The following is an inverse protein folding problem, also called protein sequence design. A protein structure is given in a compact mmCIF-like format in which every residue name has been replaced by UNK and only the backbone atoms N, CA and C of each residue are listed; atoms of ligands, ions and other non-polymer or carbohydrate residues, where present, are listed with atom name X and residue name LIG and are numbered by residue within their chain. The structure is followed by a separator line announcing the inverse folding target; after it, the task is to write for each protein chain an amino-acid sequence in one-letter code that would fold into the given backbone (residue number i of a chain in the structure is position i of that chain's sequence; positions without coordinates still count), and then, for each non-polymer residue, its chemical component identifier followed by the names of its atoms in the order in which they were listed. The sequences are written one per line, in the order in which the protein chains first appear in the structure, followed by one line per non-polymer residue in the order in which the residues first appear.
data_IF_409520883855
#
_entry.id   IF_409520883855
#
_cell.length_a   1.000
_cell.length_b   1.000
_cell.length_c   1.000
_cell.angle_alpha   90.00
_cell.angle_beta   90.00
_cell.angle_gamma   90.00
#
_symmetry.space_group_name_H-M   'P 1'
#
loop_
_entity.id
_entity.type
_entity.pdbx_description
1 polymer ?
#
# COMPACT_ATOMS: atom_id res chain seq x y z
N UNK A 1 -7.34 -10.25 -32.19
CA UNK A 1 -6.50 -9.67 -31.12
C UNK A 1 -7.05 -10.38 -30.17
N UNK A 2 -6.01 -11.14 -29.66
CA UNK A 2 -7.08 -11.90 -28.18
C UNK A 2 -6.99 -10.88 -27.33
N UNK A 3 -8.02 -11.75 -26.30
CA UNK A 3 -8.24 -10.41 -25.11
C UNK A 3 -7.14 -10.12 -23.72
N UNK A 4 -5.71 -10.93 -24.51
CA UNK A 4 -4.64 -10.74 -23.26
C UNK A 4 -3.64 -9.86 -23.94
N UNK A 5 -3.61 -9.89 -25.08
CA UNK A 5 -3.24 -8.52 -25.78
C UNK A 5 -3.57 -7.00 -25.69
N UNK A 6 -4.94 -7.35 -25.68
CA UNK A 6 -5.43 -5.68 -25.13
C UNK A 6 -5.47 -5.69 -23.74
N UNK A 7 -5.58 -6.52 -22.65
CA UNK A 7 -5.79 -6.04 -21.37
C UNK A 7 -3.52 -5.74 -21.03
N UNK A 8 -2.86 -6.49 -22.11
CA UNK A 8 -1.65 -6.16 -21.52
C UNK A 8 -1.41 -4.70 -22.21
N UNK A 9 -1.61 -4.35 -23.11
CA UNK A 9 -1.68 -2.85 -23.80
C UNK A 9 -2.60 -2.21 -22.87
N UNK A 10 -3.44 -1.86 -22.26
CA UNK A 10 -3.91 -0.95 -21.11
C UNK A 10 -3.31 -0.78 -20.25
N UNK A 11 -2.61 -2.29 -19.74
CA UNK A 11 -1.86 -2.16 -18.41
C UNK A 11 -0.64 -1.60 -18.80
N UNK A 12 0.13 -1.45 -19.67
CA UNK A 12 1.52 -0.64 -19.93
C UNK A 12 0.81 0.59 -20.24
N UNK A 13 0.05 1.45 -20.68
CA UNK A 13 -0.43 2.74 -20.61
C UNK A 13 -0.73 3.11 -19.26
N UNK A 14 -0.97 2.71 -18.26
CA UNK A 14 -1.98 2.44 -16.82
C UNK A 14 -0.57 2.63 -16.00
N UNK A 15 0.83 1.84 -16.59
CA UNK A 15 1.76 2.19 -15.70
C UNK A 15 2.73 3.14 -16.65
N UNK A 16 2.75 4.15 -17.70
CA UNK A 16 3.03 4.82 -18.07
C UNK A 16 2.82 6.09 -17.42
N UNK A 17 1.01 6.48 -17.42
CA UNK A 17 0.62 7.06 -16.31
C UNK A 17 0.87 7.22 -15.23
N UNK A 18 0.66 6.15 -14.55
CA UNK A 18 1.42 6.31 -12.87
C UNK A 18 2.98 6.68 -12.75
N UNK A 19 3.75 5.86 -13.59
CA UNK A 19 5.13 6.14 -13.26
C UNK A 19 5.53 7.60 -13.32
N UNK A 20 4.77 8.71 -14.33
CA UNK A 20 5.11 9.60 -14.47
C UNK A 20 3.77 10.91 -13.84
N UNK A 21 3.13 10.58 -12.57
CA UNK A 21 2.19 11.37 -12.48
C UNK A 21 2.95 12.48 -12.15
N UNK A 22 4.35 12.84 -11.97
CA UNK A 22 4.98 14.35 -11.72
C UNK A 22 5.10 14.88 -12.65
N UNK A 23 4.73 14.37 -14.26
CA UNK A 23 4.28 15.15 -15.61
C UNK A 23 3.10 16.45 -16.09
N UNK A 24 3.32 17.32 -16.07
CA UNK A 24 1.92 18.04 -16.99
C UNK A 24 1.11 17.35 -17.53
N UNK A 25 -0.19 17.60 -17.64
CA UNK A 25 -1.12 16.74 -18.73
C UNK A 25 -0.69 16.54 -19.30
N UNK A 26 -0.63 17.89 -20.43
CA UNK A 26 -0.21 17.76 -21.57
C UNK A 26 0.58 17.12 -22.20
N UNK A 27 1.75 17.09 -21.17
CA UNK A 27 3.21 16.03 -21.61
C UNK A 27 2.87 14.91 -21.57
N UNK A 28 2.55 14.20 -20.32
CA UNK A 28 2.09 12.74 -20.40
C UNK A 28 1.09 12.19 -21.24
N UNK A 29 -0.06 13.13 -21.88
CA UNK A 29 -1.06 12.78 -22.82
C UNK A 29 -0.01 12.42 -23.98
N UNK A 30 1.14 13.39 -24.82
CA UNK A 30 1.73 13.22 -25.58
C UNK A 30 2.43 11.75 -25.56
N UNK A 31 3.33 11.79 -24.33
CA UNK A 31 3.76 10.62 -24.45
C UNK A 31 2.96 9.14 -24.70
N UNK A 32 2.13 9.49 -23.73
CA UNK A 32 1.24 8.13 -23.62
C UNK A 32 0.74 7.84 -24.84
N UNK A 33 0.10 8.65 -25.96
CA UNK A 33 -0.12 9.06 -26.99
C UNK A 33 0.59 7.99 -28.23
N UNK A 34 1.82 8.65 -27.69
CA UNK A 34 2.93 8.38 -28.72
C UNK A 34 3.41 6.49 -28.62
N UNK A 35 3.40 6.23 -27.22
CA UNK A 35 3.89 4.99 -26.77
C UNK A 35 2.57 4.18 -27.26
N UNK A 36 1.56 4.33 -27.16
CA UNK A 36 0.52 3.60 -27.47
C UNK A 36 0.25 3.41 -28.96
N UNK A 37 0.42 4.74 -29.48
CA UNK A 37 0.52 4.07 -31.36
C UNK A 37 1.49 3.53 -31.75
N UNK A 38 2.90 3.64 -31.15
CA UNK A 38 3.95 2.57 -30.92
C UNK A 38 3.45 1.15 -31.07
N UNK A 39 2.61 0.72 -29.97
CA UNK A 39 2.41 -0.49 -29.28
C UNK A 39 1.19 -0.94 -30.69
N UNK A 40 0.35 0.33 -31.28
CA UNK A 40 -0.54 -0.27 -32.23
C UNK A 40 0.11 -0.85 -33.45
N UNK A 41 1.03 0.05 -34.17
CA UNK A 41 2.28 -0.09 -35.25
C UNK A 41 2.96 -1.50 -35.09
N UNK A 42 3.11 -1.52 -33.84
CA UNK A 42 3.75 -3.11 -33.66
C UNK A 42 3.24 -4.18 -34.01
N UNK A 43 2.06 -3.99 -33.68
CA UNK A 43 0.71 -5.31 -33.62
C UNK A 43 0.57 -4.97 -35.01
N UNK A 44 0.33 -4.25 -35.81
CA UNK A 44 -0.04 -4.07 -37.05
C UNK A 44 0.79 -4.71 -38.31
N UNK A 45 2.63 -4.49 -37.71
CA UNK A 45 3.51 -5.41 -38.44
C UNK A 45 4.01 -6.66 -37.75
N UNK A 46 3.50 -7.38 -36.66
CA UNK A 46 3.56 -8.38 -36.56
C UNK A 46 2.57 -9.57 -36.82
N UNK A 47 2.13 -9.39 -38.66
CA UNK A 47 1.06 -10.30 -39.22
C UNK A 47 2.25 -10.65 -39.94
N UNK A 48 3.81 -10.57 -39.78
CA UNK A 48 4.37 -11.25 -40.83
C UNK A 48 5.39 -11.76 -39.42
N UNK A 49 5.14 -12.89 -39.73
CA UNK A 49 5.95 -14.46 -38.75
C UNK A 49 6.36 -13.82 -37.16
N UNK A 50 6.36 -15.42 -36.89
CA UNK A 50 6.37 -15.80 -35.91
C UNK A 50 6.14 -15.79 -33.91
N UNK A 51 5.14 -17.33 -33.83
CA UNK A 51 4.75 -17.08 -32.96
C UNK A 51 5.84 -17.43 -31.78
N UNK A 52 6.12 -17.22 -30.31
CA UNK A 52 6.51 -17.93 -29.50
C UNK A 52 5.85 -18.38 -28.34
N UNK A 53 6.39 -19.56 -28.32
CA UNK A 53 5.59 -20.64 -27.31
C UNK A 53 4.89 -20.34 -26.05
N UNK A 54 4.11 -21.08 -25.34
CA UNK A 54 3.59 -20.86 -24.20
C UNK A 54 4.25 -21.13 -22.64
N UNK A 55 5.33 -21.23 -22.91
CA UNK A 55 6.27 -21.37 -21.61
C UNK A 55 6.52 -20.56 -20.79
N UNK A 56 6.17 -18.89 -20.96
CA UNK A 56 6.39 -17.77 -20.45
C UNK A 56 5.39 -17.34 -19.54
N UNK A 57 4.27 -18.12 -19.31
CA UNK A 57 3.09 -17.02 -18.09
C UNK A 57 3.37 -17.54 -17.36
N UNK A 58 3.57 -18.81 -16.84
CA UNK A 58 4.32 -19.30 -15.38
C UNK A 58 5.32 -18.15 -14.96
N UNK A 59 6.40 -18.16 -15.27
CA UNK A 59 7.59 -17.06 -15.25
C UNK A 59 7.05 -15.58 -15.06
N UNK A 60 6.14 -14.96 -15.52
CA UNK A 60 5.58 -13.81 -15.72
C UNK A 60 4.87 -13.39 -14.54
N UNK A 61 3.50 -14.56 -14.58
CA UNK A 61 2.70 -14.89 -12.86
C UNK A 61 3.33 -14.82 -11.50
N UNK A 62 4.54 -15.75 -11.95
CA UNK A 62 5.91 -15.85 -10.53
C UNK A 62 6.48 -13.66 -10.48
N UNK A 63 7.09 -13.52 -11.14
CA UNK A 63 7.62 -11.82 -11.08
C UNK A 63 6.38 -11.23 -10.85
N UNK A 64 5.61 -11.15 -11.11
CA UNK A 64 3.78 -10.31 -10.60
C UNK A 64 4.16 -10.88 -9.33
N UNK A 65 3.94 -12.25 -8.60
CA UNK A 65 3.29 -11.76 -7.48
C UNK A 65 4.88 -11.67 -6.55
N UNK A 66 6.09 -11.59 -7.02
CA UNK A 66 7.20 -11.00 -6.78
C UNK A 66 7.17 -9.94 -5.87
N UNK A 67 6.55 -9.45 -7.77
CA UNK A 67 6.44 -7.26 -7.30
C UNK A 67 5.55 -6.85 -6.29
N UNK A 68 4.30 -7.52 -6.11
CA UNK A 68 3.34 -7.02 -5.31
C UNK A 68 3.56 -7.16 -3.92
N UNK A 69 4.22 -8.46 -3.69
CA UNK A 69 5.53 -8.65 -2.48
C UNK A 69 6.31 -7.68 -2.31
N UNK A 70 6.99 -7.65 -3.71
CA UNK A 70 8.45 -6.07 -2.70
C UNK A 70 8.01 -4.74 -2.50
N UNK A 71 6.42 -4.49 -3.13
CA UNK A 71 5.98 -3.15 -2.33
C UNK A 71 5.31 -3.57 -1.25
N UNK A 72 4.78 -4.59 -0.76
CA UNK A 72 4.62 -4.79 0.56
C UNK A 72 5.39 -5.18 1.53
N UNK A 73 6.55 -5.20 1.22
CA UNK A 73 8.23 -4.92 1.37
C UNK A 73 8.57 -3.85 1.66
N UNK A 74 7.73 -2.37 1.46
CA UNK A 74 8.15 -1.25 1.77
C UNK A 74 7.85 -0.92 3.59
N UNK A 75 6.65 -1.25 3.18
CA UNK A 75 5.87 -0.88 4.78
C UNK A 75 5.71 -2.13 6.00
N UNK A 76 6.36 -3.00 5.94
CA UNK A 76 6.01 -3.96 6.38
C UNK A 76 5.33 -3.56 8.15
N UNK A 77 6.11 -3.04 8.61
CA UNK A 77 6.26 -2.53 10.16
C UNK A 77 4.84 -1.59 10.32
N UNK A 78 4.37 -0.73 9.12
CA UNK A 78 3.11 -0.14 9.60
C UNK A 78 2.19 -0.99 9.16
N UNK A 79 2.15 -2.25 7.95
CA UNK A 79 1.64 -3.06 7.77
C UNK A 79 1.42 -3.92 9.01
N UNK A 80 2.29 -4.69 9.50
CA UNK A 80 1.76 -5.10 10.93
C UNK A 80 1.06 -4.50 12.18
N UNK A 81 1.85 -3.61 12.27
CA UNK A 81 0.83 -2.81 13.20
C UNK A 81 -0.80 -2.51 12.45
N UNK A 82 -0.10 -1.88 11.80
CA UNK A 82 -2.20 -1.76 11.12
C UNK A 82 -2.86 -2.84 10.79
N UNK A 83 -3.03 -3.67 10.43
CA UNK A 83 -3.74 -5.28 10.56
C UNK A 83 -3.71 -5.58 12.09
N UNK A 84 -3.00 -5.37 12.87
CA UNK A 84 -3.71 -5.56 14.58
C UNK A 84 -4.88 -4.64 14.94
N UNK A 85 -4.65 -3.42 14.04
CA UNK A 85 -5.33 -2.38 14.55
C UNK A 85 -6.47 -2.48 13.45
N UNK A 86 -6.88 -3.07 12.55
CA UNK A 86 -7.25 -3.17 11.25
C UNK A 86 -9.36 -3.43 11.40
N UNK A 87 -9.51 -4.19 12.53
CA UNK A 87 -10.85 -4.31 12.66
C UNK A 87 -10.87 -3.29 13.58
N UNK A 88 -10.46 -2.58 13.85
CA UNK A 88 -10.91 -1.24 14.89
C UNK A 88 -11.39 -0.17 14.26
N UNK A 89 -10.02 0.02 13.37
CA UNK A 89 -10.01 1.19 12.35
C UNK A 89 -10.79 1.42 11.26
N UNK A 90 -11.21 0.14 10.56
CA UNK A 90 -12.34 -0.19 9.52
C UNK A 90 -13.43 -0.16 10.07
N UNK A 91 -13.63 0.98 11.16
CA UNK A 91 -15.20 1.01 11.26
C UNK A 91 -16.10 1.90 10.87
N UNK A 92 -17.60 1.71 9.95
CA UNK A 92 -18.09 2.55 9.40
C UNK A 92 -18.07 3.92 9.99
N UNK A 93 -17.79 4.79 8.76
CA UNK A 93 -17.80 6.14 8.77
C UNK A 93 -16.07 6.49 8.90
N UNK A 94 -15.03 6.05 8.87
CA UNK A 94 -13.83 6.01 8.41
C UNK A 94 -13.31 5.08 7.02
N UNK A 95 -12.83 6.57 6.41
CA UNK A 95 -12.46 6.14 5.15
C UNK A 95 -11.48 5.45 4.74
N UNK A 96 -11.66 4.39 3.97
CA UNK A 96 -10.06 3.28 3.81
C UNK A 96 -8.89 4.15 3.66
N UNK A 97 -9.08 5.41 2.78
CA UNK A 97 -7.95 6.23 2.61
C UNK A 97 -6.84 6.53 3.54
N UNK A 98 -7.42 6.42 5.07
CA UNK A 98 -6.96 6.61 6.12
C UNK A 98 -6.15 5.66 7.01
N UNK A 99 -5.96 4.60 6.49
CA UNK A 99 -5.47 3.80 6.92
C UNK A 99 -3.87 3.53 6.42
N UNK A 100 -3.50 3.65 5.51
CA UNK A 100 -1.65 3.81 5.65
C UNK A 100 -1.64 5.21 6.33
N UNK A 101 -2.18 6.31 6.82
CA UNK A 101 -1.63 7.26 7.68
C UNK A 101 -1.09 6.60 9.13
N UNK A 102 -2.12 5.98 9.33
CA UNK A 102 -1.34 4.60 10.28
C UNK A 102 -0.22 4.49 10.55
N UNK A 103 -0.02 3.34 9.35
CA UNK A 103 0.89 2.55 8.94
C UNK A 103 2.05 3.67 9.43
N UNK A 104 2.20 4.79 7.98
CA UNK A 104 3.10 5.33 7.92
C UNK A 104 3.76 6.53 9.61
N UNK A 105 2.69 6.51 10.27
CA UNK A 105 2.73 7.27 11.93
C UNK A 105 4.11 6.48 12.45
N UNK A 106 3.94 5.10 12.27
CA UNK A 106 4.95 4.15 12.81
C UNK A 106 6.35 4.56 13.00
N UNK A 107 6.77 4.54 11.75
CA UNK A 107 8.29 5.43 11.59
C UNK A 107 8.46 6.56 12.19
N UNK A 108 7.71 7.61 12.55
CA UNK A 108 7.95 8.84 12.61
C UNK A 108 8.12 8.79 13.95
N UNK A 109 7.26 7.67 14.76
CA UNK A 109 6.78 7.37 16.68
C UNK A 109 7.64 6.79 17.22
N UNK A 110 7.78 5.85 16.67
CA UNK A 110 8.69 4.40 17.37
C UNK A 110 10.68 4.74 17.04
N UNK A 111 10.80 5.89 16.17
CA UNK A 111 12.16 6.54 15.67
C UNK A 111 13.14 5.12 14.36
N UNK A 112 13.63 6.03 13.75
CA UNK A 112 14.44 4.90 12.79
C UNK A 112 15.27 3.74 13.24
N UNK A 113 15.91 4.41 14.29
CA UNK A 113 16.65 2.96 14.73
C UNK A 113 15.79 1.46 15.38
N UNK A 114 14.70 2.19 16.21
CA UNK A 114 13.81 0.93 15.99
C UNK A 114 12.82 0.10 15.08
N UNK A 115 12.58 1.18 14.10
CA UNK A 115 11.91 0.96 13.28
C UNK A 115 13.01 -0.12 12.51
N UNK A 116 14.21 0.03 12.37
CA UNK A 116 14.74 -0.88 11.45
C UNK A 116 15.19 -2.20 11.92
N UNK A 117 15.37 -1.98 13.40
CA UNK A 117 15.48 -3.55 14.36
C UNK A 117 13.90 -4.05 13.97
N UNK A 118 13.04 -3.72 14.13
CA UNK A 118 11.66 -4.60 13.57
C UNK A 118 11.86 -5.03 12.44
N UNK A 119 11.93 -3.88 11.14
CA UNK A 119 12.26 -4.53 9.84
C UNK A 119 13.10 -5.81 9.42
N UNK A 120 14.38 -6.09 10.16
CA UNK A 120 14.92 -7.01 10.51
C UNK A 120 14.13 -8.36 10.75
N UNK A 121 13.99 -7.77 11.73
CA UNK A 121 13.17 -9.31 12.45
C UNK A 121 11.92 -9.82 11.41
N UNK A 122 11.06 -8.84 11.09
CA UNK A 122 9.76 -8.97 10.29
C UNK A 122 10.54 -9.58 8.86
N UNK A 123 11.59 -9.58 8.14
CA UNK A 123 12.56 -9.72 6.97
C UNK A 123 12.88 -11.01 7.10
N UNK A 124 13.22 -11.55 8.52
CA UNK A 124 13.53 -12.49 8.91
C UNK A 124 12.60 -13.72 8.73
N UNK A 125 11.38 -13.69 9.14
CA UNK A 125 10.05 -13.96 9.56
C UNK A 125 9.72 -14.20 8.15
N UNK A 126 9.82 -13.31 7.43
CA UNK A 126 9.17 -13.22 6.09
C UNK A 126 9.79 -14.52 5.29
N UNK A 127 11.26 -14.40 5.32
CA UNK A 127 12.28 -15.18 4.68
C UNK A 127 12.08 -16.65 4.61
N UNK A 128 11.93 -16.98 6.75
CA UNK A 128 11.40 -18.40 6.88
C UNK A 128 10.14 -18.91 6.26
N UNK A 129 8.94 -18.11 6.25
CA UNK A 129 7.79 -18.25 6.20
C UNK A 129 7.79 -18.91 4.23
N UNK A 130 8.52 -18.23 3.95
CA UNK A 130 8.15 -17.96 1.90
C UNK A 130 8.79 -19.72 1.93
N UNK A 131 10.03 -19.40 2.82
CA UNK A 131 10.45 -21.21 2.19
C UNK A 131 9.93 -21.96 2.73
N UNK A 132 9.13 -21.81 3.44
CA UNK A 132 7.70 -22.71 4.14
C UNK A 132 6.70 -22.91 3.22
N UNK A 133 6.63 -22.09 2.40
CA UNK A 133 5.24 -21.76 1.38
C UNK A 133 4.16 -21.25 1.94
N UNK A 134 4.15 -20.49 3.09
CA UNK A 134 3.53 -19.94 3.57
C UNK A 134 3.39 -18.24 2.92
N UNK A 135 2.17 -18.02 2.89
CA UNK A 135 1.88 -16.50 2.24
C UNK A 135 1.91 -15.36 3.44
N UNK A 136 2.36 -14.09 2.80
CA UNK A 136 2.35 -13.08 3.78
C UNK A 136 1.15 -12.92 4.71
N UNK A 137 0.27 -13.03 4.36
CA UNK A 137 -0.96 -12.76 5.60
C UNK A 137 -0.92 -14.41 6.53
N UNK A 138 -0.86 -15.47 6.10
CA UNK A 138 -1.01 -16.14 6.82
C UNK A 138 0.51 -16.33 7.73
N UNK A 139 1.90 -15.84 7.14
CA UNK A 139 3.23 -15.10 8.45
C UNK A 139 2.67 -14.28 9.07
N UNK A 140 1.64 -12.93 8.74
CA UNK A 140 1.39 -12.21 9.67
C UNK A 140 0.21 -12.53 10.83
N UNK A 141 -0.47 -13.37 10.29
CA UNK A 141 -1.47 -14.21 11.47
C UNK A 141 -0.86 -15.00 12.17
N UNK A 142 0.47 -15.42 11.93
CA UNK A 142 1.51 -16.51 12.71
C UNK A 142 1.96 -15.91 14.06
N UNK A 143 2.03 -16.83 15.19
CA UNK A 143 2.11 -16.28 16.37
C UNK A 143 3.79 -15.73 16.92
N UNK A 144 5.04 -15.77 15.55
CA UNK A 144 6.09 -15.04 15.01
C UNK A 144 5.28 -13.57 14.94
N UNK A 145 4.77 -13.48 14.07
CA UNK A 145 3.84 -12.49 13.32
C UNK A 145 2.87 -11.57 14.15
N UNK A 146 2.14 -12.27 15.25
CA UNK A 146 1.62 -10.92 16.22
C UNK A 146 2.44 -10.84 17.45
N UNK A 147 3.33 -11.72 18.10
CA UNK A 147 4.96 -11.15 18.65
C UNK A 147 5.86 -10.32 18.49
N UNK A 148 5.87 -9.90 16.79
CA UNK A 148 6.31 -8.70 16.25
C UNK A 148 5.41 -7.61 16.05
N UNK A 149 4.21 -7.90 15.92
CA UNK A 149 2.87 -6.63 15.86
C UNK A 149 2.68 -6.17 17.41
N UNK A 150 2.76 -6.91 18.56
CA UNK A 150 2.83 -6.84 19.81
C UNK A 150 4.36 -5.81 20.40
N UNK A 151 5.31 -6.14 19.83
CA UNK A 151 6.22 -5.47 19.96
C UNK A 151 6.12 -4.04 19.00
N UNK A 152 5.99 -4.15 18.13
CA UNK A 152 5.54 -2.58 17.86
C UNK A 152 4.21 -1.95 18.16
N UNK A 153 3.33 -2.56 18.56
CA UNK A 153 2.42 -2.07 19.76
C UNK A 153 2.98 -1.23 20.67
N UNK A 154 4.09 -1.97 21.95
CA UNK A 154 4.22 -1.54 22.53
C UNK A 154 5.64 -0.30 22.92
N UNK A 155 6.10 -0.26 21.74
CA UNK A 155 7.42 1.08 21.05
C UNK A 155 6.38 2.02 21.10
N UNK A 156 5.25 1.75 20.11
CA UNK A 156 4.80 2.85 19.78
C UNK A 156 3.53 3.75 20.63
N UNK A 157 3.47 3.07 21.67
CA UNK A 157 2.53 3.52 22.67
C UNK A 157 3.37 4.05 23.97
N UNK A 158 4.63 3.68 24.38
CA UNK A 158 6.06 3.95 24.69
C UNK A 158 6.02 5.67 24.43
N UNK A 159 6.18 5.47 22.89
CA UNK A 159 6.75 7.08 22.39
C UNK A 159 5.35 7.63 22.07
N UNK A 160 4.42 7.29 22.04
CA UNK A 160 3.13 8.22 21.63
C UNK A 160 2.07 9.36 22.54
N UNK A 161 2.84 9.47 24.03
CA UNK A 161 2.72 9.78 24.78
C UNK A 161 2.41 11.64 25.30
N UNK A 162 3.28 11.74 24.17
CA UNK A 162 3.56 13.51 23.88
C UNK A 162 1.94 13.87 23.19
N UNK A 163 2.12 15.17 23.57
CA UNK A 163 0.72 16.57 23.37
C UNK A 163 1.08 16.54 21.76
N UNK A 164 2.25 16.71 21.06
CA UNK A 164 2.79 16.78 19.58
C UNK A 164 2.30 15.85 18.88
N UNK A 165 2.19 14.50 18.96
CA UNK A 165 1.89 13.52 18.80
C UNK A 165 0.75 13.57 17.82
N UNK A 166 -0.61 13.89 19.02
CA UNK A 166 -1.43 13.44 18.54
C UNK A 166 -2.10 14.82 17.73
N UNK A 167 -1.45 15.75 17.91
CA UNK A 167 -1.65 16.93 16.47
C UNK A 167 -1.25 16.40 15.43
N UNK A 168 0.11 16.40 15.37
CA UNK A 168 0.73 15.65 14.15
C UNK A 168 0.10 14.45 13.26
N UNK A 169 -0.47 13.53 14.21
CA UNK A 169 -1.21 12.63 13.74
C UNK A 169 -2.57 13.08 12.88
N UNK A 170 -3.38 13.84 13.72
CA UNK A 170 -4.71 14.15 13.36
C UNK A 170 -4.72 15.33 12.12
N UNK A 171 -3.08 16.35 12.18
CA UNK A 171 -3.02 16.99 11.04
C UNK A 171 -2.66 16.31 9.55
N UNK A 172 -1.90 15.03 9.66
CA UNK A 172 -1.47 14.29 8.14
C UNK A 172 -2.88 13.55 8.39
N UNK A 173 -4.19 13.32 9.06
CA UNK A 173 -5.66 12.15 8.21
C UNK A 173 -6.21 13.66 7.90
N UNK A 174 -6.15 14.66 8.37
CA UNK A 174 -6.90 15.99 8.13
C UNK A 174 -5.97 16.15 6.30
N UNK A 175 -5.33 16.59 6.37
CA UNK A 175 -4.55 16.59 4.88
C UNK A 175 -4.97 15.49 4.42
N UNK A 176 -4.99 13.84 4.13
CA UNK A 176 -5.14 12.87 3.14
C UNK A 176 -6.48 12.38 2.92
N UNK A 177 -7.30 12.95 3.92
CA UNK A 177 -8.95 13.18 3.44
C UNK A 177 -9.23 14.56 2.26
N UNK A 178 -8.73 15.06 3.02
CA UNK A 178 -8.98 16.72 1.72
C UNK A 178 -8.06 16.46 0.58
N UNK A 179 -7.20 15.69 0.27
CA UNK A 179 -6.70 15.08 -0.71
C UNK A 179 -7.45 13.92 -1.64
N UNK A 180 -8.42 13.27 -1.08
CA UNK A 180 -8.61 12.41 -1.33
C UNK A 180 -10.09 12.50 -1.37
N UNK A 181 -10.90 13.69 -0.69
CA UNK A 181 -12.25 14.04 -0.63
C UNK A 181 -12.72 13.34 -2.03
N UNK A 182 -12.62 13.78 -3.20
CA UNK A 182 -13.14 13.39 -4.80
C UNK A 182 -13.41 12.07 -4.71
N UNK A 183 -12.90 11.04 -3.93
CA UNK A 183 -13.02 9.88 -4.20
C UNK A 183 -13.15 8.58 -3.18
N UNK A 184 -13.75 9.53 -2.34
CA UNK A 184 -14.31 8.53 -0.71
C UNK A 184 -15.81 9.35 -1.38
N UNK A 185 -16.54 8.32 -0.79
CA UNK A 185 -18.54 7.77 -1.22
C UNK A 185 -18.73 9.02 -0.59
N UNK A 186 -19.69 9.81 -0.94
CA UNK A 186 -20.31 10.88 0.03
C UNK A 186 -19.21 11.82 0.05
N UNK A 187 -17.94 12.10 -0.30
CA UNK A 187 -16.84 12.72 0.42
C UNK A 187 -17.26 14.19 0.24
N UNK A 188 -18.12 14.65 -0.51
CA UNK A 188 -18.17 16.38 -0.33
C UNK A 188 -19.11 16.96 0.41
N UNK A 189 -19.74 15.93 1.28
CA UNK A 189 -20.63 15.51 2.38
C UNK A 189 -19.95 15.62 3.52
N UNK A 190 -19.14 15.26 3.60
CA UNK A 190 -18.55 14.21 4.70
C UNK A 190 -17.91 15.57 5.56
N UNK A 191 -17.94 15.64 6.45
CA UNK A 191 -17.36 16.57 8.18
C UNK A 191 -16.10 16.08 8.38
N UNK A 192 -15.05 16.78 7.62
CA UNK A 192 -13.81 16.36 7.64
C UNK A 192 -13.30 16.17 9.11
N UNK A 193 -13.30 16.87 9.98
CA UNK A 193 -12.95 17.37 11.36
C UNK A 193 -13.65 16.24 11.80
N UNK A 194 -14.92 16.37 12.07
CA UNK A 194 -15.32 15.06 12.93
C UNK A 194 -15.28 13.68 12.41
N UNK A 195 -14.67 13.73 11.33
CA UNK A 195 -14.20 12.24 10.67
C UNK A 195 -12.67 11.93 11.31
N UNK A 196 -11.86 12.76 11.21
CA UNK A 196 -10.34 12.58 11.73
C UNK A 196 -10.63 12.33 13.06
N UNK A 197 -11.88 13.08 13.73
CA UNK A 197 -11.80 12.75 15.15
C UNK A 197 -12.39 11.78 15.87
N UNK A 198 -13.08 11.04 14.59
CA UNK A 198 -13.21 10.23 15.00
C UNK A 198 -12.31 8.57 14.73
N UNK A 199 -11.52 8.79 13.52
CA UNK A 199 -10.79 7.96 12.88
C UNK A 199 -9.58 8.32 13.83
N UNK A 200 -8.94 8.60 14.94
CA UNK A 200 -8.32 9.23 15.49
C UNK A 200 -8.46 8.54 17.02
N UNK A 201 -9.76 8.57 17.71
CA UNK A 201 -10.00 7.85 18.59
C UNK A 201 -10.60 6.63 18.87
N UNK A 202 -10.89 6.12 17.69
CA UNK A 202 -10.95 4.64 17.13
C UNK A 202 -9.68 4.13 17.01
N UNK A 203 -8.38 4.58 16.77
CA UNK A 203 -7.52 4.45 17.02
C UNK A 203 -6.67 4.62 17.92
N UNK A 204 -6.97 5.79 18.51
CA UNK A 204 -6.29 5.96 20.06
C UNK A 204 -7.41 4.78 21.46
N UNK A 205 -8.41 4.56 21.32
CA UNK A 205 -9.28 3.37 21.91
C UNK A 205 -8.35 2.21 22.13
N UNK A 206 -7.77 1.86 20.91
CA UNK A 206 -7.27 0.59 20.19
C UNK A 206 -5.79 1.09 21.31
N UNK A 207 -5.24 1.50 21.26
CA UNK A 207 -3.47 2.31 21.61
C UNK A 207 -4.02 2.12 23.42
N UNK A 208 -5.26 2.11 23.59
CA UNK A 208 -4.95 2.19 25.25
C UNK A 208 -5.96 0.92 25.39
N UNK A 209 -6.62 0.29 24.46
CA UNK A 209 -6.87 -1.24 24.94
C UNK A 209 -6.19 -1.95 26.03
N UNK A 210 -6.57 -2.40 27.37
CA UNK A 210 -5.62 -3.17 28.23
C UNK A 210 -6.18 -4.64 27.04
#
# INVERSE_FOLDING_TARGET
MSDTLRQDIIFKILKIAKDNSDLSSDNLFNQIESETLSMFNQLINSNAENAPSEKDDKSRIKRRMKRKDRNQRKEHVGRFFVRMLEKNIRQPGVPDCLIPVFAKSVQSTIGEDAYEQVAKKIDRLLEFGEKKGYDYDQILNSKPGKTIATEILSLYRAESSSPSFAKQLKNNLDETLVKNIKSIENGPELNIEDTVNLAFNEFNKYLHAK
#
